data_IF_402628313338
#
_entry.id   IF_402628313338
#
_cell.length_a   1.000
_cell.length_b   1.000
_cell.length_c   1.000
_cell.angle_alpha   90.00
_cell.angle_beta   90.00
_cell.angle_gamma   90.00
#
_symmetry.space_group_name_H-M   'P 1'
#
loop_
_entity.id
_entity.type
_entity.pdbx_description
1 polymer ?
#
# COMPACT_ATOMS: atom_id res chain seq x y z
N UNK A 1 57.55 13.97 -22.90
CA UNK A 1 56.57 13.34 -22.49
C UNK A 1 56.51 12.50 -21.17
N UNK A 2 55.10 12.77 -20.26
CA UNK A 2 55.11 11.95 -19.37
C UNK A 2 54.42 10.53 -19.51
N UNK A 3 54.68 9.55 -19.44
CA UNK A 3 54.37 8.19 -19.39
C UNK A 3 53.19 8.20 -18.49
N UNK A 4 51.68 7.53 -19.00
CA UNK A 4 50.92 6.81 -18.81
C UNK A 4 50.59 5.47 -18.35
N UNK A 5 51.26 5.52 -17.04
CA UNK A 5 50.77 4.10 -16.68
C UNK A 5 49.67 4.24 -16.18
N UNK A 6 48.65 3.26 -16.76
CA UNK A 6 47.98 2.12 -16.25
C UNK A 6 48.27 1.04 -15.42
N UNK A 7 47.77 1.79 -14.10
CA UNK A 7 48.18 0.43 -13.07
C UNK A 7 47.30 -0.58 -13.32
N UNK A 8 47.44 -1.28 -14.22
CA UNK A 8 46.27 -2.91 -13.87
C UNK A 8 46.07 -3.40 -12.96
N UNK A 9 45.02 -3.44 -11.59
CA UNK A 9 45.24 -3.90 -9.99
C UNK A 9 45.18 -5.55 -10.19
N UNK A 10 46.36 -5.68 -9.50
CA UNK A 10 46.91 -7.01 -9.56
C UNK A 10 46.08 -8.04 -9.25
N UNK A 11 45.88 -9.62 -9.40
CA UNK A 11 44.73 -10.30 -8.86
C UNK A 11 44.31 -10.49 -7.71
N UNK A 12 44.95 -10.43 -6.60
CA UNK A 12 44.83 -10.59 -5.31
C UNK A 12 43.45 -9.42 -4.47
N UNK A 13 43.92 -8.07 -5.29
CA UNK A 13 42.72 -7.11 -4.93
C UNK A 13 41.47 -7.30 -5.62
N UNK A 14 41.22 -7.79 -6.96
CA UNK A 14 40.54 -8.38 -7.09
C UNK A 14 39.65 -9.40 -6.64
N UNK A 15 40.17 -10.12 -6.23
CA UNK A 15 39.73 -11.13 -5.08
C UNK A 15 39.35 -10.64 -4.25
N UNK A 16 39.83 -9.54 -3.64
CA UNK A 16 39.55 -9.06 -1.94
C UNK A 16 37.97 -8.55 -2.54
N UNK A 17 38.30 -8.21 -3.26
CA UNK A 17 36.75 -7.21 -4.06
C UNK A 17 35.86 -7.94 -3.81
N UNK A 18 35.90 -8.88 -4.51
CA UNK A 18 34.83 -10.00 -5.27
C UNK A 18 34.35 -10.60 -4.24
N UNK A 19 35.28 -11.19 -2.80
CA UNK A 19 34.58 -11.36 -1.72
C UNK A 19 33.98 -10.34 -1.14
N UNK A 20 34.55 -9.13 -0.91
CA UNK A 20 33.23 -7.72 0.13
C UNK A 20 32.58 -8.02 -0.67
N UNK A 21 31.81 -8.02 -2.46
CA UNK A 21 30.70 -7.68 -2.54
C UNK A 21 29.84 -9.29 -2.54
N UNK A 22 30.54 -10.69 -2.57
CA UNK A 22 29.59 -11.53 -2.07
C UNK A 22 29.14 -11.04 -0.40
N UNK A 23 29.90 -11.10 0.32
CA UNK A 23 29.70 -10.38 2.29
C UNK A 23 28.46 -9.56 1.78
N UNK A 24 28.36 -8.40 0.91
CA UNK A 24 27.30 -7.27 0.96
C UNK A 24 26.65 -8.00 0.69
N UNK A 25 25.55 -8.88 -0.46
CA UNK A 25 25.31 -9.04 -1.66
C UNK A 25 24.44 -10.10 -0.38
N UNK A 26 25.26 -11.23 0.37
CA UNK A 26 25.09 -12.03 1.77
C UNK A 26 23.96 -11.17 2.52
N UNK A 27 24.42 -9.89 3.12
CA UNK A 27 23.27 -9.18 4.06
C UNK A 27 22.59 -8.50 3.35
N UNK A 28 22.22 -7.99 1.93
CA UNK A 28 21.08 -7.80 1.83
C UNK A 28 20.16 -8.72 1.53
N UNK A 29 20.37 -9.70 1.04
CA UNK A 29 20.01 -11.18 0.91
C UNK A 29 18.77 -11.28 2.60
N UNK A 30 19.35 -11.51 3.35
CA UNK A 30 19.02 -11.59 4.77
C UNK A 30 18.46 -10.59 4.83
N UNK A 31 18.35 -9.14 4.97
CA UNK A 31 17.89 -7.91 4.81
C UNK A 31 16.18 -8.09 4.10
N UNK A 32 16.49 -8.91 2.78
CA UNK A 32 15.16 -8.93 2.35
C UNK A 32 14.14 -9.82 2.33
N UNK A 33 14.98 -11.00 3.12
CA UNK A 33 14.45 -11.96 3.77
C UNK A 33 13.42 -11.90 4.50
N UNK A 34 14.03 -10.53 5.55
CA UNK A 34 13.12 -9.78 6.77
C UNK A 34 12.13 -9.50 6.31
N UNK A 35 11.98 -8.26 5.43
CA UNK A 35 11.17 -7.99 4.67
C UNK A 35 10.20 -9.10 4.31
N UNK A 36 10.09 -9.69 3.62
CA UNK A 36 9.54 -10.44 2.58
C UNK A 36 8.44 -11.56 4.07
N UNK A 37 9.03 -12.05 5.06
CA UNK A 37 8.70 -12.67 6.50
C UNK A 37 7.33 -11.51 7.11
N UNK A 38 7.96 -10.21 7.13
CA UNK A 38 6.78 -9.11 7.04
C UNK A 38 5.75 -9.33 6.48
N UNK A 39 6.14 -9.23 5.32
CA UNK A 39 4.96 -9.34 4.06
C UNK A 39 4.19 -10.68 4.41
N UNK A 40 4.63 -11.45 4.50
CA UNK A 40 3.91 -12.91 4.66
C UNK A 40 2.95 -12.74 6.18
N UNK A 41 3.71 -11.98 6.94
CA UNK A 41 2.47 -11.82 8.33
C UNK A 41 1.35 -10.89 7.60
N UNK A 42 1.72 -10.11 7.41
CA UNK A 42 0.33 -9.00 6.97
C UNK A 42 -0.11 -9.77 5.39
N UNK A 43 0.04 -10.67 5.11
CA UNK A 43 -0.53 -11.65 4.13
C UNK A 43 -1.80 -12.86 4.92
N UNK A 44 -1.65 -13.06 6.53
CA UNK A 44 -2.40 -13.54 7.14
C UNK A 44 -3.09 -13.36 7.72
N UNK A 45 -3.16 -11.95 7.71
CA UNK A 45 -4.42 -10.92 8.91
C UNK A 45 -5.20 -10.08 7.41
N UNK A 46 -4.71 -9.95 6.46
CA UNK A 46 -5.68 -9.34 5.31
C UNK A 46 -6.40 -10.46 4.69
N UNK A 47 -7.69 -9.95 4.18
CA UNK A 47 -8.63 -11.02 3.95
C UNK A 47 -8.43 -11.67 2.55
N UNK A 48 -8.74 -12.61 2.13
CA UNK A 48 -8.29 -13.40 0.87
C UNK A 48 -9.46 -13.90 0.44
N UNK A 49 -10.21 -13.76 -1.03
CA UNK A 49 -11.15 -14.27 -1.13
C UNK A 49 -11.21 -15.32 -2.32
N UNK A 50 -10.74 -16.95 -1.16
CA UNK A 50 -11.13 -17.94 -1.91
C UNK A 50 -10.25 -18.47 -2.72
N UNK A 51 -8.95 -17.58 -3.10
CA UNK A 51 -7.65 -18.15 -3.96
C UNK A 51 -6.53 -18.81 -2.70
N UNK A 52 -6.13 -20.15 -2.92
CA UNK A 52 -4.90 -20.44 -2.38
C UNK A 52 -3.66 -20.13 -3.06
N UNK A 53 -3.73 -18.98 -3.41
CA UNK A 53 -2.79 -18.08 -4.12
C UNK A 53 -2.33 -17.03 -3.26
N UNK A 54 -0.94 -16.64 -2.98
CA UNK A 54 -0.12 -15.51 -2.49
C UNK A 54 -0.78 -14.44 -3.21
N UNK A 55 -0.89 -13.91 -2.63
CA UNK A 55 -1.62 -11.88 -3.25
C UNK A 55 0.01 -11.99 -3.38
N UNK A 56 0.39 -11.00 -4.51
CA UNK A 56 1.59 -10.03 -5.12
C UNK A 56 1.89 -9.21 -4.19
N UNK A 57 2.99 -8.42 -3.67
CA UNK A 57 3.07 -7.28 -3.12
C UNK A 57 2.26 -6.14 -3.23
N UNK A 58 1.44 -5.98 -4.15
CA UNK A 58 1.17 -4.80 -4.49
C UNK A 58 -0.19 -4.60 -3.92
N UNK A 59 -1.18 -6.11 -4.39
CA UNK A 59 -2.13 -6.38 -4.00
C UNK A 59 -2.39 -6.43 -2.77
N UNK A 60 -1.41 -7.07 -1.78
CA UNK A 60 -1.36 -7.46 -0.43
C UNK A 60 -1.15 -6.12 0.64
N UNK A 61 -0.56 -4.73 -0.71
CA UNK A 61 -0.83 -3.45 0.49
C UNK A 61 -1.72 -2.78 0.26
N UNK A 62 -3.06 -2.73 -0.60
CA UNK A 62 -4.19 -2.60 -1.46
C UNK A 62 -5.37 -2.66 -0.30
N UNK A 63 -5.06 -4.42 -0.69
CA UNK A 63 -6.08 -5.17 0.45
C UNK A 63 -5.82 -4.99 1.77
N UNK A 64 -4.74 -4.36 2.70
CA UNK A 64 -4.09 -4.03 3.44
C UNK A 64 -5.08 -2.65 4.51
N UNK A 65 -5.05 -1.62 2.97
CA UNK A 65 -5.08 -0.21 3.14
C UNK A 65 -6.91 -0.71 2.91
N UNK A 66 -7.50 -1.14 2.54
CA UNK A 66 -8.90 -1.01 2.05
C UNK A 66 -9.58 -2.03 3.33
N UNK A 67 -8.79 -3.07 3.99
CA UNK A 67 -8.98 -3.54 5.32
C UNK A 67 -9.22 -2.72 6.44
N UNK A 68 -7.89 -1.66 6.67
CA UNK A 68 -7.90 -0.77 8.20
C UNK A 68 -8.97 0.22 7.88
N UNK A 69 -9.18 0.44 6.06
CA UNK A 69 -10.44 1.47 5.69
C UNK A 69 -12.11 0.73 6.47
N UNK A 70 -12.59 -0.09 6.08
CA UNK A 70 -13.45 -1.18 6.58
C UNK A 70 -13.81 -1.26 7.96
N UNK A 71 -12.75 -1.45 8.59
CA UNK A 71 -12.64 -1.71 9.94
C UNK A 71 -12.83 -0.57 10.79
N UNK A 72 -12.17 0.83 10.08
CA UNK A 72 -12.30 2.08 10.98
C UNK A 72 -13.86 2.13 10.66
N UNK A 73 -13.96 2.08 9.61
CA UNK A 73 -15.76 3.01 9.25
C UNK A 73 -16.62 1.83 9.72
N UNK A 74 -16.51 0.56 10.19
CA UNK A 74 -17.43 -0.65 11.49
C UNK A 74 -17.69 -0.36 12.59
N UNK A 75 -15.95 0.42 13.14
CA UNK A 75 -15.98 0.88 14.47
C UNK A 75 -16.89 2.04 14.56
N UNK A 76 -16.33 2.93 14.13
CA UNK A 76 -17.20 4.25 13.71
C UNK A 76 -18.57 3.97 13.65
N UNK A 77 -19.24 2.90 12.58
CA UNK A 77 -20.57 2.84 13.03
C UNK A 77 -20.93 1.99 14.27
N UNK A 78 -19.91 1.47 14.83
CA UNK A 78 -20.78 0.89 16.05
C UNK A 78 -20.74 2.09 17.45
N UNK A 79 -19.52 3.11 17.04
CA UNK A 79 -19.68 4.17 18.14
C UNK A 79 -20.75 5.38 17.68
N UNK A 80 -21.38 4.55 16.60
CA UNK A 80 -22.95 5.87 16.89
C UNK A 80 -23.97 5.35 16.90
N UNK A 81 -23.75 3.65 17.07
CA UNK A 81 -24.75 3.04 17.33
C UNK A 81 -25.06 3.00 18.52
N UNK A 82 -23.71 2.99 19.72
CA UNK A 82 -23.76 2.99 20.79
C UNK A 82 -23.81 4.26 21.40
N UNK A 83 -23.59 5.13 20.86
CA UNK A 83 -23.85 6.75 21.32
C UNK A 83 -25.09 6.94 21.18
N UNK A 84 -26.28 6.32 20.06
CA UNK A 84 -27.63 6.03 19.85
C UNK A 84 -28.54 5.27 20.71
N UNK A 85 -27.88 3.88 21.06
CA UNK A 85 -28.47 3.25 21.70
C UNK A 85 -28.60 3.58 23.29
N UNK A 86 -27.77 4.59 23.76
CA UNK A 86 -27.91 5.78 25.09
C UNK A 86 -28.81 6.83 24.30
N UNK A 87 -29.10 7.00 23.54
CA UNK A 87 -29.86 8.34 22.85
C UNK A 87 -31.85 7.84 23.20
N UNK A 88 -31.87 6.34 22.22
CA UNK A 88 -33.27 5.75 21.49
C UNK A 88 -33.70 5.12 23.49
N UNK A 89 -33.31 5.63 23.91
CA UNK A 89 -33.96 5.42 25.55
C UNK A 89 -34.91 6.78 25.59
N UNK A 90 -34.29 7.85 25.16
CA UNK A 90 -35.49 9.19 25.34
C UNK A 90 -35.72 9.95 23.95
N UNK A 91 -36.99 10.07 23.68
CA UNK A 91 -37.05 10.96 22.35
C UNK A 91 -37.35 10.58 20.89
N UNK A 92 -37.79 9.39 20.86
CA UNK A 92 -39.19 9.51 19.82
C UNK A 92 -39.93 10.46 19.06
N UNK A 93 -38.74 11.58 18.81
CA UNK A 93 -39.52 13.02 18.22
C UNK A 93 -38.29 13.78 17.79
N UNK A 94 -37.86 13.70 16.56
CA UNK A 94 -37.29 14.43 15.64
C UNK A 94 -36.91 14.16 14.30
N UNK A 95 -37.64 13.78 13.61
CA UNK A 95 -37.65 13.78 11.89
C UNK A 95 -38.85 14.65 11.77
N UNK A 96 -38.26 15.88 11.02
CA UNK A 96 -38.76 15.97 10.10
C UNK A 96 -37.67 16.64 8.41
N UNK A 97 -38.19 16.08 7.62
CA UNK A 97 -38.54 16.60 6.42
C UNK A 97 -37.63 17.85 6.04
N UNK A 98 -36.30 17.47 5.70
CA UNK A 98 -35.90 19.23 4.93
C UNK A 98 -34.58 18.29 3.66
N UNK A 99 -35.58 17.95 2.85
CA UNK A 99 -34.95 18.11 1.29
C UNK A 99 -35.14 19.14 1.14
N UNK A 100 -33.61 19.68 0.56
CA UNK A 100 -32.98 20.63 0.09
C UNK A 100 -32.55 21.76 0.54
N UNK A 101 -30.58 21.71 0.39
CA UNK A 101 -30.00 22.54 0.20
C UNK A 101 -28.77 21.93 0.34
N UNK A 102 -28.59 21.92 -1.35
CA UNK A 102 -26.54 21.56 -1.21
C UNK A 102 -26.04 22.77 -1.48
N UNK A 103 -25.10 23.04 -0.42
CA UNK A 103 -24.40 24.48 -0.22
C UNK A 103 -23.47 24.90 -1.23
N UNK A 104 -22.88 25.82 -1.85
CA UNK A 104 -21.98 25.83 -3.01
C UNK A 104 -20.63 25.90 -2.16
N UNK A 105 -19.91 25.25 -2.38
CA UNK A 105 -18.54 25.59 -2.00
C UNK A 105 -17.48 24.65 -1.54
N UNK A 106 -17.95 23.07 -1.33
CA UNK A 106 -17.05 22.09 -0.83
C UNK A 106 -16.24 21.52 -1.40
N UNK A 107 -14.79 21.74 -1.55
CA UNK A 107 -13.93 20.52 -2.43
C UNK A 107 -14.19 19.60 -2.35
N UNK A 108 -14.68 18.60 -3.33
CA UNK A 108 -14.68 17.24 -3.40
C UNK A 108 -13.79 16.69 -2.94
N UNK A 109 -14.24 15.47 -1.70
CA UNK A 109 -13.07 14.85 -1.38
C UNK A 109 -12.39 14.08 -2.05
N UNK A 110 -11.80 14.35 -2.82
CA UNK A 110 -10.39 13.11 -3.51
C UNK A 110 -10.53 12.25 -4.33
N UNK A 111 -11.55 11.77 -4.34
CA UNK A 111 -12.50 10.71 -4.69
C UNK A 111 -12.78 10.29 -5.98
N UNK A 112 -12.51 11.37 -6.88
CA UNK A 112 -13.12 11.48 -8.56
C UNK A 112 -11.96 11.01 -9.26
N UNK A 113 -10.45 11.24 -9.15
CA UNK A 113 -9.93 10.80 -9.70
C UNK A 113 -8.40 9.98 -9.70
N UNK A 114 -9.37 8.79 -9.12
CA UNK A 114 -8.39 7.05 -9.26
C UNK A 114 -9.05 6.34 -9.97
N UNK A 115 -9.91 6.56 -10.47
CA UNK A 115 -10.36 5.65 -11.82
C UNK A 115 -10.76 6.41 -12.93
N UNK A 116 -9.90 6.96 -13.29
CA UNK A 116 -9.39 7.31 -14.90
C UNK A 116 -7.64 7.33 -15.55
N UNK A 117 -7.41 5.86 -15.41
CA UNK A 117 -6.71 4.95 -16.42
C UNK A 117 -7.49 4.95 -17.74
N UNK A 118 -7.88 6.12 -18.91
CA UNK A 118 -8.12 5.69 -19.98
C UNK A 118 -6.98 4.50 -20.35
N UNK A 119 -6.59 3.40 -21.43
CA UNK A 119 -6.07 2.97 -21.81
C UNK A 119 -6.40 3.46 -23.45
N UNK A 120 -5.38 4.34 -23.84
CA UNK A 120 -5.40 4.91 -25.24
C UNK A 120 -4.74 3.63 -25.80
N UNK A 121 -5.57 3.09 -26.74
CA UNK A 121 -4.89 2.12 -28.28
C UNK A 121 -3.66 3.13 -28.65
N UNK A 122 -2.62 2.65 -28.44
CA UNK A 122 -1.17 2.43 -29.05
C UNK A 122 -0.98 2.46 -30.63
N UNK A 123 -1.00 3.74 -31.90
CA UNK A 123 -1.19 3.31 -33.10
C UNK A 123 0.00 2.67 -33.32
N UNK A 124 -0.05 1.51 -33.82
CA UNK A 124 0.79 0.65 -34.86
C UNK A 124 1.38 1.72 -36.04
N UNK A 125 2.63 2.46 -36.24
CA UNK A 125 2.63 2.66 -37.77
C UNK A 125 2.96 1.70 -38.61
N UNK A 126 2.29 1.96 -40.07
CA UNK A 126 2.16 1.15 -41.22
C UNK A 126 3.42 1.93 -41.66
#
# INVERSE_FOLDING_TARGET
>A
MKMLTSSCPGPGRQESAARRRLAANARERRRMQGLNTAFDRLRRVVPQWGQDKKLSKYETLQMALSYIMALTRILAERDWAAAHCEHFGRDHRYLPALAAAKLPGEPEPYGQRLFGFQHEPFPMAS
#
